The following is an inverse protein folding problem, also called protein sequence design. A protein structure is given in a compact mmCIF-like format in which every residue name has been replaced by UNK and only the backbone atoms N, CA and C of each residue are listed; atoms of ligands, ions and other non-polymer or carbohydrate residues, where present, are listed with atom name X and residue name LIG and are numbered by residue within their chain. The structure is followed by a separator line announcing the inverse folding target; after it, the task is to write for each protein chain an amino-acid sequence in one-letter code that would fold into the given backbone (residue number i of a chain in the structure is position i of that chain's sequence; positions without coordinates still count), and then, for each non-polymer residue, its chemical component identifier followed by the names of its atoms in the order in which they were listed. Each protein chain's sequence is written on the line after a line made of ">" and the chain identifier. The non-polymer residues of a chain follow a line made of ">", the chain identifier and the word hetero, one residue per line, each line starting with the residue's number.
data_IF_212930654844
#
_entry.id   IF_212930654844
#
_cell.length_a   1.000
_cell.length_b   1.000
_cell.length_c   1.000
_cell.angle_alpha   90.00
_cell.angle_beta   90.00
_cell.angle_gamma   90.00
#
_symmetry.space_group_name_H-M   'P 1'
#
loop_
_entity.id
_entity.type
_entity.pdbx_description
1 polymer ?
#
# COMPACT_ATOMS: atom_id res chain seq x y z
N UNK A 1 12.26 -65.37 48.11
CA UNK A 1 11.52 -64.20 47.99
C UNK A 1 10.24 -63.69 47.69
N UNK A 2 9.81 -63.70 48.69
CA UNK A 2 8.23 -63.42 48.66
C UNK A 2 7.33 -62.46 47.98
N UNK A 3 6.31 -62.88 46.76
CA UNK A 3 5.69 -62.02 45.81
C UNK A 3 4.76 -60.88 46.47
N UNK A 4 5.19 -60.74 47.50
CA UNK A 4 3.79 -59.67 48.52
C UNK A 4 4.19 -58.64 48.68
N UNK A 5 5.60 -57.84 48.02
CA UNK A 5 5.91 -56.66 48.20
C UNK A 5 5.80 -56.40 46.84
N UNK A 6 5.11 -56.04 46.04
CA UNK A 6 5.17 -55.45 44.44
C UNK A 6 3.73 -54.82 44.09
N UNK A 7 2.55 -54.38 45.01
CA UNK A 7 1.51 -53.87 44.72
C UNK A 7 1.22 -52.66 46.18
N UNK A 8 1.97 -52.08 46.82
CA UNK A 8 1.45 -51.04 47.54
C UNK A 8 1.71 -49.99 46.78
N UNK A 9 1.02 -49.40 46.00
CA UNK A 9 0.62 -48.24 45.68
C UNK A 9 -0.36 -47.63 46.38
N UNK A 10 0.31 -46.54 46.84
CA UNK A 10 -0.60 -46.06 47.78
C UNK A 10 -1.87 -45.10 47.25
N UNK A 11 -2.88 -45.30 47.98
CA UNK A 11 -4.05 -44.41 47.02
C UNK A 11 -3.68 -43.04 46.43
N UNK A 12 -2.82 -42.14 46.98
CA UNK A 12 -1.65 -41.36 46.72
C UNK A 12 -1.21 -41.15 44.95
N UNK A 13 -0.57 -42.23 44.90
CA UNK A 13 0.58 -42.95 43.73
C UNK A 13 -1.12 -42.88 42.53
N UNK A 14 -2.00 -43.71 42.96
CA UNK A 14 -3.16 -43.57 41.80
C UNK A 14 -3.82 -42.51 41.68
N UNK A 15 -4.15 -41.67 42.45
CA UNK A 15 -4.41 -40.40 42.26
C UNK A 15 -3.48 -39.15 41.49
N UNK A 16 -1.96 -39.15 42.08
CA UNK A 16 -0.88 -38.50 40.80
C UNK A 16 -1.12 -39.26 39.57
N UNK A 17 -0.63 -40.26 39.09
CA UNK A 17 -1.36 -40.96 38.09
C UNK A 17 -2.63 -40.96 37.24
N UNK A 18 -3.47 -40.73 37.74
CA UNK A 18 -4.59 -40.25 37.40
C UNK A 18 -4.64 -38.75 36.81
N UNK A 19 -4.29 -37.82 37.91
CA UNK A 19 -3.56 -36.19 37.76
C UNK A 19 -2.72 -36.24 36.53
N UNK A 20 -1.62 -36.85 36.24
CA UNK A 20 -0.73 -36.76 35.45
C UNK A 20 -1.84 -37.05 33.90
N UNK A 21 -2.65 -38.07 33.28
CA UNK A 21 -3.19 -38.19 32.53
C UNK A 21 -3.78 -37.41 32.45
N UNK A 22 -5.09 -36.89 33.22
CA UNK A 22 -5.58 -36.14 32.63
C UNK A 22 -5.52 -34.62 32.34
N UNK A 23 -4.82 -34.29 33.32
CA UNK A 23 -3.17 -32.97 32.33
C UNK A 23 -2.89 -33.19 31.12
N UNK A 24 -2.30 -34.42 31.31
CA UNK A 24 -2.15 -34.72 29.30
C UNK A 24 -3.00 -34.73 28.58
N UNK A 25 -4.34 -35.26 28.87
CA UNK A 25 -5.56 -35.32 27.80
C UNK A 25 -6.07 -34.40 27.28
N UNK A 26 -5.77 -32.98 28.33
CA UNK A 26 -6.11 -31.90 28.63
C UNK A 26 -5.43 -30.90 27.53
N UNK A 27 -4.16 -31.17 27.72
CA UNK A 27 -3.24 -30.88 26.84
C UNK A 27 -3.36 -31.06 25.25
N UNK A 28 -3.71 -32.16 25.01
CA UNK A 28 -3.71 -32.76 23.38
C UNK A 28 -5.10 -32.72 23.17
N UNK A 29 -5.88 -32.48 23.98
CA UNK A 29 -7.58 -31.28 23.67
C UNK A 29 -7.49 -30.16 23.59
N UNK A 30 -6.21 -29.27 23.94
CA UNK A 30 -6.11 -27.97 23.68
C UNK A 30 -5.25 -27.72 22.55
N UNK A 31 -4.26 -28.37 22.23
CA UNK A 31 -3.72 -28.24 20.90
C UNK A 31 -4.30 -29.06 19.84
N UNK A 32 -5.57 -29.98 20.24
CA UNK A 32 -5.92 -29.99 18.44
C UNK A 32 -7.41 -28.47 18.46
N UNK A 33 -7.57 -28.44 19.36
CA UNK A 33 -8.85 -27.16 19.34
C UNK A 33 -8.16 -25.98 19.20
N UNK A 34 -6.55 -25.64 19.26
CA UNK A 34 -5.89 -24.16 18.72
C UNK A 34 -5.59 -24.96 17.06
N UNK A 35 -5.24 -25.80 16.83
CA UNK A 35 -5.07 -26.37 15.23
C UNK A 35 -6.30 -26.22 14.56
N UNK A 36 -7.41 -26.55 14.77
CA UNK A 36 -9.11 -26.68 14.61
C UNK A 36 -9.56 -25.06 14.07
N UNK A 37 -8.85 -24.35 15.32
CA UNK A 37 -9.14 -22.69 14.87
C UNK A 37 -8.18 -22.22 14.06
N UNK A 38 -7.01 -22.64 14.18
CA UNK A 38 -5.89 -21.60 12.98
C UNK A 38 -6.43 -21.99 11.52
N UNK A 39 -6.97 -23.66 11.28
CA UNK A 39 -7.81 -24.27 10.26
C UNK A 39 -9.01 -23.19 9.54
N UNK A 40 -9.98 -23.50 10.47
CA UNK A 40 -10.73 -22.32 10.12
C UNK A 40 -10.76 -21.13 9.88
N UNK A 41 -9.50 -20.45 10.96
CA UNK A 41 -9.39 -19.00 10.36
C UNK A 41 -8.81 -18.92 8.94
N UNK A 42 -8.14 -20.02 8.45
CA UNK A 42 -7.46 -20.37 7.06
C UNK A 42 -8.58 -20.57 5.94
N UNK A 43 -8.90 -20.96 6.29
CA UNK A 43 -10.32 -21.65 5.69
C UNK A 43 -11.52 -20.03 5.52
N UNK A 44 -11.80 -19.28 6.43
CA UNK A 44 -12.33 -18.15 6.29
C UNK A 44 -11.56 -17.11 5.71
N UNK A 45 -10.21 -16.76 5.90
CA UNK A 45 -9.85 -15.70 4.97
C UNK A 45 -9.45 -16.34 3.71
N UNK A 46 -9.36 -17.77 3.30
CA UNK A 46 -9.61 -17.85 2.11
C UNK A 46 -11.10 -17.60 1.27
N UNK A 47 -12.03 -17.88 2.00
CA UNK A 47 -13.61 -17.85 1.49
C UNK A 47 -13.69 -16.13 1.40
N UNK A 48 -13.45 -15.19 2.28
CA UNK A 48 -13.25 -13.97 2.33
C UNK A 48 -12.99 -13.24 1.26
N UNK A 49 -11.38 -13.89 0.91
CA UNK A 49 -11.08 -13.38 -0.36
C UNK A 49 -11.40 -13.95 -1.90
N UNK A 50 -12.14 -15.27 -1.29
CA UNK A 50 -13.34 -15.38 -3.04
C UNK A 50 -14.24 -14.72 -2.97
N UNK A 51 -15.07 -14.33 -1.67
CA UNK A 51 -16.41 -13.00 -1.88
C UNK A 51 -15.81 -12.24 -2.19
N UNK A 52 -14.48 -11.56 -1.93
CA UNK A 52 -14.12 -9.83 -2.60
C UNK A 52 -13.93 -10.21 -3.85
N UNK A 53 -13.40 -10.96 -4.47
CA UNK A 53 -12.80 -11.22 -6.02
C UNK A 53 -14.28 -11.05 -6.46
N UNK A 54 -15.11 -12.07 -6.50
CA UNK A 54 -16.31 -11.85 -6.68
C UNK A 54 -17.32 -10.78 -6.79
N UNK A 55 -17.16 -10.06 -5.80
CA UNK A 55 -17.68 -8.64 -5.89
C UNK A 55 -17.04 -7.82 -6.82
N UNK A 56 -15.83 -7.45 -6.52
CA UNK A 56 -14.91 -6.89 -7.42
C UNK A 56 -15.06 -7.16 -8.53
N UNK A 57 -16.04 -8.50 -9.15
CA UNK A 57 -16.05 -9.01 -10.35
C UNK A 57 -17.43 -8.19 -10.95
N UNK A 58 -18.41 -8.21 -9.70
CA UNK A 58 -19.79 -7.71 -9.96
C UNK A 58 -20.12 -6.36 -9.75
N UNK A 59 -19.06 -5.75 -9.67
CA UNK A 59 -18.73 -4.02 -9.19
C UNK A 59 -18.38 -3.81 -10.33
N UNK A 60 -17.81 -4.54 -11.40
CA UNK A 60 -16.86 -4.30 -12.81
C UNK A 60 -17.98 -4.29 -14.09
N UNK A 61 -18.75 -5.85 -13.64
CA UNK A 61 -19.96 -6.00 -14.64
C UNK A 61 -20.84 -5.02 -14.75
N UNK A 62 -21.25 -4.32 -13.28
CA UNK A 62 -22.46 -3.56 -13.17
C UNK A 62 -22.06 -1.88 -13.68
N UNK A 63 -20.40 -1.88 -13.81
CA UNK A 63 -19.73 -0.83 -14.59
C UNK A 63 -19.77 -0.30 -15.88
N UNK A 64 -19.59 -1.74 -16.40
CA UNK A 64 -20.07 -2.07 -17.90
C UNK A 64 -20.76 -2.28 -18.33
N UNK A 65 -22.02 -3.02 -17.54
CA UNK A 65 -23.17 -2.43 -18.26
C UNK A 65 -23.83 -1.49 -18.00
N UNK A 66 -23.93 -0.10 -17.24
CA UNK A 66 -24.39 0.61 -16.62
C UNK A 66 -23.78 1.87 -17.98
N UNK A 67 -22.57 1.73 -18.44
CA UNK A 67 -21.76 2.07 -19.53
C UNK A 67 -22.13 1.93 -20.81
N UNK A 68 -22.61 0.36 -21.12
CA UNK A 68 -23.14 0.60 -22.31
C UNK A 68 -24.49 0.97 -23.02
N UNK A 69 -25.39 1.54 -21.92
CA UNK A 69 -26.08 2.37 -21.93
C UNK A 69 -26.07 4.18 -22.71
N UNK A 70 -24.86 4.30 -22.11
CA UNK A 70 -23.84 5.70 -22.51
C UNK A 70 -23.37 5.27 -23.40
N UNK A 71 -22.50 6.56 -24.31
CA UNK A 71 -21.83 6.45 -25.46
C UNK A 71 -20.40 6.63 -24.27
N UNK A 72 -20.27 5.60 -23.34
CA UNK A 72 -18.50 5.43 -22.61
C UNK A 72 -17.61 5.02 -23.58
N UNK A 73 -17.23 6.59 -24.00
CA UNK A 73 -15.65 6.62 -24.47
C UNK A 73 -14.72 5.70 -23.55
N UNK A 74 -13.70 4.88 -24.17
CA UNK A 74 -12.44 3.92 -23.99
C UNK A 74 -11.82 4.47 -23.12
N UNK A 75 -12.04 6.42 -22.94
CA UNK A 75 -11.12 6.92 -21.89
C UNK A 75 -11.65 7.14 -20.96
N UNK A 76 -12.33 6.88 -20.19
CA UNK A 76 -13.42 6.60 -18.44
C UNK A 76 -12.45 5.70 -18.16
N UNK A 77 -11.66 4.62 -18.58
CA UNK A 77 -10.99 3.71 -17.60
C UNK A 77 -9.70 4.18 -18.16
N UNK A 78 -8.59 5.12 -18.79
CA UNK A 78 -7.72 5.29 -19.39
C UNK A 78 -7.17 6.63 -18.07
N UNK A 79 -5.46 5.79 -17.79
CA UNK A 79 -4.94 5.90 -16.55
C UNK A 79 -3.40 6.26 -16.94
N UNK A 80 -2.33 7.29 -16.57
CA UNK A 80 -0.79 6.21 -16.62
C UNK A 80 -0.23 5.83 -15.62
N UNK A 81 0.95 4.75 -15.52
CA UNK A 81 1.65 4.40 -14.16
C UNK A 81 2.69 5.21 -14.08
N UNK A 82 2.59 5.33 -12.90
CA UNK A 82 4.09 6.52 -12.63
C UNK A 82 4.75 5.90 -11.32
N UNK A 83 6.39 5.89 -11.76
CA UNK A 83 7.35 5.34 -10.45
C UNK A 83 8.57 6.33 -10.76
N UNK A 84 9.23 6.24 -9.54
CA UNK A 84 10.53 6.74 -9.74
C UNK A 84 11.78 5.72 -9.01
N UNK A 85 12.60 6.00 -8.88
CA UNK A 85 13.72 4.98 -8.78
C UNK A 85 15.32 5.98 -8.63
N UNK A 86 16.28 5.00 -7.55
CA UNK A 86 17.50 5.62 -7.79
C UNK A 86 18.60 4.93 -7.60
N UNK A 87 19.77 5.27 -7.65
CA UNK A 87 21.06 4.32 -8.06
C UNK A 87 20.77 2.83 -7.63
N UNK A 88 21.25 3.13 -6.45
CA UNK A 88 21.41 1.68 -5.46
C UNK A 88 20.19 0.78 -5.98
N UNK A 89 18.96 1.35 -6.50
CA UNK A 89 18.10 0.38 -6.92
C UNK A 89 17.88 -0.21 -7.97
N UNK A 90 18.67 0.91 -9.29
CA UNK A 90 18.60 0.52 -10.79
C UNK A 90 18.18 -0.64 -11.57
N UNK A 91 19.61 -1.79 -10.43
CA UNK A 91 19.66 -3.37 -10.88
C UNK A 91 18.40 -4.24 -10.34
N UNK A 92 17.56 -3.91 -9.52
CA UNK A 92 16.15 -4.37 -9.21
C UNK A 92 14.78 -4.01 -10.34
N UNK A 93 14.99 -2.64 -10.91
CA UNK A 93 14.07 -2.59 -11.61
C UNK A 93 13.58 -3.44 -13.08
N UNK A 94 14.22 -4.72 -13.48
CA UNK A 94 13.97 -5.61 -14.24
C UNK A 94 13.03 -6.32 -13.42
N UNK A 95 13.20 -6.54 -11.87
CA UNK A 95 12.07 -7.14 -11.28
C UNK A 95 10.78 -6.98 -11.12
N UNK A 96 10.62 -5.32 -11.30
CA UNK A 96 9.21 -4.95 -11.26
C UNK A 96 8.69 -5.03 -12.41
N UNK A 97 9.25 -5.25 -14.03
CA UNK A 97 8.65 -5.13 -14.69
C UNK A 97 7.50 -5.74 -14.76
N UNK A 98 7.59 -7.09 -15.11
CA UNK A 98 6.41 -8.42 -14.87
C UNK A 98 5.07 -7.80 -14.26
N UNK A 99 5.53 -7.36 -12.74
CA UNK A 99 4.23 -6.71 -11.86
C UNK A 99 3.32 -5.54 -12.95
N UNK A 100 4.31 -4.94 -13.15
CA UNK A 100 3.93 -3.47 -14.01
C UNK A 100 3.05 -3.45 -14.91
N UNK A 101 3.38 -4.36 -16.31
CA UNK A 101 2.97 -4.57 -17.54
C UNK A 101 2.08 -5.85 -17.97
N UNK A 102 2.18 -6.58 -17.13
CA UNK A 102 0.55 -7.50 -16.79
C UNK A 102 -0.49 -7.14 -15.54
N UNK A 103 -0.69 -6.48 -15.74
CA UNK A 103 -1.98 -5.59 -14.85
C UNK A 103 -3.31 -5.90 -15.63
N UNK A 104 -4.35 -6.26 -15.38
CA UNK A 104 -5.39 -6.74 -15.72
C UNK A 104 -5.88 -5.62 -16.54
N UNK A 105 -6.26 -4.15 -15.93
CA UNK A 105 -6.23 -3.36 -16.53
C UNK A 105 -5.28 -2.29 -16.85
N UNK A 106 -4.95 -2.16 -18.43
CA UNK A 106 -3.65 -1.55 -18.52
C UNK A 106 -3.49 -0.68 -18.69
N UNK A 107 -2.04 0.31 -18.22
CA UNK A 107 -2.27 1.69 -18.25
C UNK A 107 -1.86 2.07 -19.92
N UNK A 108 -2.35 3.21 -20.59
CA UNK A 108 -2.18 3.51 -21.59
C UNK A 108 -0.36 4.33 -21.89
N UNK A 109 0.24 4.36 -20.89
CA UNK A 109 1.72 4.60 -20.47
C UNK A 109 1.81 4.40 -19.17
N UNK A 110 3.26 4.27 -19.16
CA UNK A 110 3.97 3.79 -18.18
C UNK A 110 5.60 4.89 -18.05
N UNK A 111 5.13 5.57 -16.94
CA UNK A 111 6.04 6.53 -16.97
C UNK A 111 7.49 6.22 -15.63
N UNK A 112 8.52 5.98 -16.13
CA UNK A 112 9.43 6.03 -15.06
C UNK A 112 10.40 7.14 -14.93
N UNK A 113 10.33 8.29 -13.77
CA UNK A 113 10.74 9.45 -13.50
C UNK A 113 12.24 9.37 -13.24
N UNK A 114 13.20 9.52 -13.76
CA UNK A 114 14.51 9.31 -13.03
C UNK A 114 15.57 10.39 -12.76
N UNK A 115 16.20 10.97 -11.56
CA UNK A 115 16.99 12.41 -11.75
C UNK A 115 17.86 12.80 -12.86
N UNK A 116 17.99 13.78 -13.48
CA UNK A 116 19.09 14.03 -14.42
C UNK A 116 19.91 13.70 -13.95
N UNK A 117 20.73 14.17 -12.49
CA UNK A 117 22.10 14.10 -12.17
C UNK A 117 22.02 12.68 -11.86
N UNK A 118 21.03 11.79 -12.04
CA UNK A 118 21.17 10.37 -11.98
C UNK A 118 20.87 9.32 -12.71
N UNK A 119 20.37 9.68 -14.12
CA UNK A 119 19.98 8.83 -15.35
C UNK A 119 21.54 8.77 -15.79
N UNK A 120 22.67 8.97 -15.65
CA UNK A 120 23.55 8.43 -15.95
C UNK A 120 24.51 7.37 -15.58
N UNK A 121 23.83 6.95 -14.38
CA UNK A 121 24.23 5.60 -13.71
C UNK A 121 23.04 4.81 -13.99
N UNK A 122 22.23 4.88 -15.09
CA UNK A 122 20.97 3.74 -15.49
C UNK A 122 21.82 3.06 -16.59
N UNK A 123 21.70 1.45 -16.64
CA UNK A 123 22.99 0.60 -17.58
C UNK A 123 22.18 0.50 -18.31
N UNK A 124 22.69 0.64 -19.76
CA UNK A 124 22.47 0.69 -21.55
C UNK A 124 21.62 -0.45 -21.17
N UNK A 125 22.13 -1.99 -20.27
CA UNK A 125 20.60 -2.96 -20.46
C UNK A 125 19.62 -2.85 -19.59
N UNK A 126 19.51 -2.20 -18.47
CA UNK A 126 18.39 -1.90 -17.82
C UNK A 126 17.48 -0.76 -18.67
N UNK A 127 18.32 0.41 -19.29
CA UNK A 127 17.42 1.25 -20.11
C UNK A 127 16.68 0.31 -21.09
N UNK A 128 17.63 -0.41 -22.06
CA UNK A 128 17.14 -1.51 -22.96
C UNK A 128 15.73 -2.57 -22.60
N UNK A 129 16.01 -3.06 -21.39
CA UNK A 129 15.11 -3.61 -20.44
C UNK A 129 13.74 -2.88 -20.11
N UNK A 130 13.81 -1.49 -20.26
CA UNK A 130 12.39 -0.44 -19.91
C UNK A 130 12.21 -0.10 -21.07
N UNK A 131 12.63 0.12 -21.81
CA UNK A 131 12.11 0.11 -23.30
C UNK A 131 11.00 -0.53 -24.04
N UNK A 132 12.10 -1.73 -24.08
CA UNK A 132 11.53 -3.14 -24.51
C UNK A 132 9.83 -3.34 -24.01
N UNK A 133 9.72 -3.22 -22.47
CA UNK A 133 8.82 -3.26 -21.93
C UNK A 133 7.54 -2.08 -21.80
N UNK A 134 8.06 -1.17 -22.73
CA UNK A 134 6.77 -0.07 -23.73
C UNK A 134 7.12 0.90 -22.11
N UNK A 135 8.13 1.03 -21.30
CA UNK A 135 8.50 2.05 -20.56
C UNK A 135 9.04 2.94 -20.86
N UNK A 136 8.48 4.65 -20.65
CA UNK A 136 8.82 5.90 -20.79
C UNK A 136 9.36 6.23 -19.76
N UNK A 137 11.03 6.62 -20.10
CA UNK A 137 11.85 7.16 -19.42
C UNK A 137 11.95 9.17 -19.54
N UNK A 138 11.56 9.73 -18.32
CA UNK A 138 11.67 10.87 -18.62
C UNK A 138 12.49 11.34 -17.53
N UNK A 139 13.61 12.59 -17.61
CA UNK A 139 14.54 12.98 -17.19
C UNK A 139 13.87 14.44 -16.60
N UNK A 140 14.08 13.97 -15.21
CA UNK A 140 13.41 15.12 -14.14
C UNK A 140 14.41 15.68 -12.90
N UNK A 141 13.46 17.10 -12.00
CA UNK A 141 14.57 17.48 -11.25
C UNK A 141 14.59 16.55 -10.27
N UNK A 142 15.63 16.38 -9.28
CA UNK A 142 15.56 15.27 -7.78
C UNK A 142 14.99 16.21 -7.30
N UNK A 143 13.57 15.46 -7.04
CA UNK A 143 12.61 15.89 -5.74
C UNK A 143 12.75 14.41 -5.30
N UNK A 144 13.37 13.18 -5.03
CA UNK A 144 13.55 12.14 -4.22
C UNK A 144 12.45 11.75 -4.68
N UNK A 145 11.44 10.71 -3.75
CA UNK A 145 10.23 9.82 -3.78
C UNK A 145 9.08 10.93 -4.78
N UNK A 146 9.26 12.13 -4.67
CA UNK A 146 8.02 13.06 -5.15
C UNK A 146 8.14 12.82 -6.90
N UNK A 147 9.01 12.85 -7.31
CA UNK A 147 9.37 12.16 -8.82
C UNK A 147 8.63 11.24 -9.64
N UNK A 148 7.58 10.51 -8.80
CA UNK A 148 6.97 9.46 -9.46
C UNK A 148 5.64 10.13 -9.40
N UNK A 149 5.15 11.54 -8.63
CA UNK A 149 3.87 12.36 -9.23
C UNK A 149 4.15 13.54 -9.40
N UNK A 150 4.83 14.30 -9.06
CA UNK A 150 4.67 15.55 -9.90
C UNK A 150 5.29 15.92 -11.14
N UNK A 151 5.99 15.77 -11.63
CA UNK A 151 6.30 15.71 -13.30
C UNK A 151 5.48 14.95 -14.21
N UNK A 152 4.84 13.47 -13.52
CA UNK A 152 3.79 12.98 -14.33
C UNK A 152 2.37 14.27 -14.50
N UNK A 153 1.97 14.07 -13.05
CA UNK A 153 0.77 15.43 -13.02
C UNK A 153 1.12 16.43 -14.05
N UNK A 154 2.46 16.81 -13.97
CA UNK A 154 2.48 18.17 -14.80
C UNK A 154 2.34 17.85 -16.46
N UNK A 155 2.69 16.33 -17.40
CA UNK A 155 2.65 16.03 -18.20
C UNK A 155 1.26 15.84 -19.09
N UNK A 156 0.28 15.15 -17.70
CA UNK A 156 -1.00 14.64 -18.45
C UNK A 156 -2.42 15.15 -17.72
N UNK A 157 -3.52 15.06 -18.00
CA UNK A 157 -4.58 15.37 -17.10
C UNK A 157 -5.27 14.14 -17.16
N UNK A 158 -4.85 13.07 -17.46
CA UNK A 158 -5.37 11.24 -16.92
C UNK A 158 -5.24 11.23 -15.66
N UNK A 159 -5.61 10.38 -14.79
CA UNK A 159 -5.41 9.53 -13.64
C UNK A 159 -3.45 8.86 -13.42
N UNK A 160 -3.39 9.22 -12.50
CA UNK A 160 -1.90 8.82 -12.26
C UNK A 160 -1.88 7.66 -11.19
N UNK A 161 -1.55 6.45 -10.93
CA UNK A 161 -1.19 5.77 -10.51
C UNK A 161 0.35 5.42 -10.10
N UNK A 162 0.34 5.85 -8.91
CA UNK A 162 1.93 5.78 -8.53
C UNK A 162 2.04 4.92 -7.72
N UNK A 163 3.27 4.13 -8.04
CA UNK A 163 3.77 2.91 -7.14
C UNK A 163 5.74 2.76 -6.92
N UNK A 164 5.73 2.48 -6.54
CA UNK A 164 7.27 2.30 -5.64
C UNK A 164 7.76 0.91 -6.94
N UNK A 165 8.94 1.41 -6.92
CA UNK A 165 10.20 0.64 -7.14
C UNK A 165 11.26 -0.77 -6.57
N UNK A 166 9.94 -1.08 -5.53
CA UNK A 166 10.28 -1.83 -4.66
C UNK A 166 9.49 -2.85 -4.18
N UNK A 167 8.56 -3.09 -5.16
CA UNK A 167 7.39 -3.85 -4.76
C UNK A 167 6.98 -4.72 -6.12
N UNK A 168 6.20 -5.78 -5.75
CA UNK A 168 5.59 -6.91 -6.74
C UNK A 168 4.06 -6.73 -6.43
N UNK A 169 3.93 -6.03 -7.70
CA UNK A 169 2.46 -5.90 -7.51
C UNK A 169 1.13 -7.04 -8.24
N UNK A 170 0.09 -7.26 -7.95
CA UNK A 170 -1.03 -8.23 -8.09
C UNK A 170 -1.35 -7.90 -9.22
N UNK A 171 -1.71 -8.70 -10.28
CA UNK A 171 -2.33 -8.20 -11.38
C UNK A 171 -3.80 -7.55 -11.63
N UNK A 172 -4.11 -7.14 -10.62
CA UNK A 172 -5.55 -6.92 -10.33
C UNK A 172 -5.33 -5.29 -9.58
N UNK A 173 -4.69 -4.70 -9.40
CA UNK A 173 -3.86 -3.74 -8.22
C UNK A 173 -4.79 -2.69 -9.20
N UNK A 174 -4.69 -2.19 -10.60
CA UNK A 174 -4.56 -1.24 -11.44
C UNK A 174 -6.47 -1.15 -11.55
N UNK A 175 -6.88 -2.38 -11.78
CA UNK A 175 -8.12 -2.39 -11.91
C UNK A 175 -8.95 -2.29 -10.67
N UNK A 176 -8.52 -2.60 -9.93
CA UNK A 176 -9.13 -2.36 -8.46
C UNK A 176 -9.20 -0.93 -8.07
N UNK A 177 -8.02 -0.19 -8.06
CA UNK A 177 -7.70 1.34 -7.88
C UNK A 177 -8.71 1.83 -8.90
N UNK A 178 -9.30 1.97 -10.61
CA UNK A 178 -9.74 2.17 -10.94
C UNK A 178 -11.64 2.21 -11.01
N UNK A 179 -11.59 1.03 -10.58
CA UNK A 179 -13.15 0.73 -10.14
C UNK A 179 -13.63 1.46 -8.59
N UNK A 180 -12.62 1.85 -7.70
CA UNK A 180 -12.97 2.38 -6.74
C UNK A 180 -13.23 4.28 -7.16
N UNK A 181 -12.07 4.65 -8.19
CA UNK A 181 -12.08 5.39 -8.82
C UNK A 181 -13.33 6.21 -9.52
N UNK A 182 -13.92 5.19 -10.09
CA UNK A 182 -15.13 5.57 -10.75
C UNK A 182 -16.57 5.61 -9.46
N UNK A 183 -15.96 4.42 -8.55
CA UNK A 183 -17.37 4.53 -7.17
C UNK A 183 -17.39 5.52 -6.27
N UNK A 184 -15.80 6.40 -6.37
CA UNK A 184 -15.44 7.60 -5.53
C UNK A 184 -14.66 8.54 -6.55
N UNK A 185 -15.11 9.24 -7.42
CA UNK A 185 -14.41 9.97 -8.18
C UNK A 185 -13.41 11.62 -7.63
N UNK A 186 -14.29 11.85 -6.43
CA UNK A 186 -13.45 12.85 -5.79
C UNK A 186 -12.61 12.92 -4.53
N UNK A 187 -12.45 11.29 -4.78
CA UNK A 187 -11.17 10.69 -3.54
C UNK A 187 -9.86 10.45 -4.13
N UNK A 188 -8.81 10.43 -3.38
CA UNK A 188 -7.84 10.03 -3.30
C UNK A 188 -8.01 8.04 -3.46
N UNK A 189 -7.68 7.50 -4.46
CA UNK A 189 -7.67 6.31 -4.06
C UNK A 189 -6.38 5.29 -3.80
N UNK A 190 -6.49 4.45 -2.60
CA UNK A 190 -4.93 4.12 -2.34
C UNK A 190 -5.12 2.95 -1.84
N UNK A 191 -4.28 1.71 -2.55
CA UNK A 191 -4.71 -0.12 -1.72
C UNK A 191 -4.05 -0.07 -0.29
N UNK A 192 -3.46 0.50 0.34
CA UNK A 192 -2.82 0.88 1.13
C UNK A 192 -3.02 1.55 2.00
N UNK A 193 -3.34 2.39 3.32
CA UNK A 193 -3.35 3.18 4.18
C UNK A 193 -3.05 2.92 5.40
N UNK A 194 -3.05 4.11 6.28
CA UNK A 194 -2.74 4.53 7.91
C UNK A 194 -3.70 5.11 7.88
N UNK A 195 -4.10 5.28 9.45
CA UNK A 195 -5.14 6.12 9.55
C UNK A 195 -4.58 7.48 11.06
N UNK A 196 -4.48 8.30 10.79
CA UNK A 196 -4.08 9.39 11.50
C UNK A 196 -5.11 9.33 12.72
N UNK A 197 -4.15 9.38 14.02
CA UNK A 197 -4.82 10.03 15.43
C UNK A 197 -4.59 10.55 15.50
N UNK A 198 -5.31 11.44 16.36
CA UNK A 198 -5.68 12.78 17.03
C UNK A 198 -5.35 12.91 18.66
N UNK A 199 -5.17 13.98 19.00
CA UNK A 199 -4.80 14.22 20.33
C UNK A 199 -6.55 14.87 20.15
N UNK A 200 -6.47 14.75 21.88
CA UNK A 200 -8.23 15.85 22.34
C UNK A 200 -8.34 17.05 21.96
N UNK A 201 -6.64 17.79 21.30
CA UNK A 201 -6.82 19.23 20.99
C UNK A 201 -6.91 19.21 19.70
N UNK A 202 -7.35 18.15 18.78
CA UNK A 202 -7.35 17.69 17.11
C UNK A 202 -6.05 18.20 16.73
N UNK A 203 -5.17 17.83 17.18
CA UNK A 203 -3.83 18.37 16.48
C UNK A 203 -3.49 16.36 16.16
N UNK A 204 -2.55 16.52 15.33
CA UNK A 204 -2.44 14.84 15.03
C UNK A 204 -1.12 14.19 15.88
N UNK A 205 -0.94 13.13 16.54
CA UNK A 205 -0.30 12.31 17.42
C UNK A 205 0.95 12.56 15.93
N UNK A 206 2.03 12.02 17.11
CA UNK A 206 2.98 11.73 16.34
C UNK A 206 3.04 10.32 15.14
N UNK A 207 4.13 10.43 13.80
CA UNK A 207 3.64 10.07 12.67
C UNK A 207 3.79 8.51 13.49
N UNK A 208 4.44 7.86 14.25
CA UNK A 208 4.57 6.86 15.00
C UNK A 208 3.52 6.01 15.67
N UNK A 209 2.73 7.06 16.38
CA UNK A 209 1.40 6.50 16.87
C UNK A 209 0.34 6.42 16.17
N UNK A 210 0.59 6.15 14.60
CA UNK A 210 -0.97 6.47 13.86
C UNK A 210 -1.06 5.00 13.64
N UNK A 211 -2.16 4.71 13.44
CA UNK A 211 -3.04 3.20 12.99
C UNK A 211 -2.00 2.83 12.05
N UNK A 212 -1.12 1.42 11.93
CA UNK A 212 -0.12 1.60 10.21
C UNK A 212 -1.23 0.17 9.92
N UNK A 213 -1.32 -0.04 8.62
CA UNK A 213 -1.93 -0.56 7.68
C UNK A 213 -3.52 -0.65 8.03
N UNK A 214 -3.57 0.32 8.33
CA UNK A 214 -5.66 0.32 8.66
C UNK A 214 -6.70 -0.19 7.95
N UNK A 215 -7.12 -1.40 7.88
CA UNK A 215 -8.16 -1.90 6.95
C UNK A 215 -9.46 -2.13 7.84
N UNK A 216 -9.42 -1.54 8.73
CA UNK A 216 -11.14 -1.39 9.25
C UNK A 216 -12.51 -0.58 8.58
N UNK A 217 -11.92 0.14 8.33
CA UNK A 217 -12.32 1.12 7.41
C UNK A 217 -12.00 1.03 5.91
N UNK A 218 -12.68 0.86 5.06
CA UNK A 218 -12.51 1.32 3.28
C UNK A 218 -12.49 3.26 3.20
N UNK A 219 -12.98 3.56 3.75
CA UNK A 219 -13.54 5.41 3.73
C UNK A 219 -14.47 5.67 2.57
N UNK A 220 -15.02 7.05 1.78
CA UNK A 220 -13.95 7.62 1.84
C UNK A 220 -13.68 8.66 3.72
N UNK A 221 -12.54 8.94 3.78
CA UNK A 221 -12.10 9.55 5.31
C UNK A 221 -10.78 10.58 5.43
N UNK A 222 -11.45 11.57 6.24
CA UNK A 222 -10.29 12.46 6.13
C UNK A 222 -9.36 11.94 6.90
N UNK A 223 -9.21 11.10 7.73
CA UNK A 223 -8.03 10.52 8.72
C UNK A 223 -7.77 9.46 8.03
N UNK A 224 -7.80 8.81 6.70
CA UNK A 224 -7.10 8.12 5.95
C UNK A 224 -6.04 8.57 5.32
N UNK A 225 -4.65 8.22 5.41
CA UNK A 225 -3.42 8.12 5.08
C UNK A 225 -3.15 7.42 4.14
N UNK A 226 -2.93 7.93 2.63
CA UNK A 226 -2.20 6.83 1.97
C UNK A 226 -1.00 6.58 2.02
N UNK A 227 -0.31 5.47 1.21
CA UNK A 227 1.12 5.05 1.03
C UNK A 227 1.10 5.14 -0.48
N UNK A 228 1.35 5.98 -0.74
CA UNK A 228 1.35 6.49 -2.33
C UNK A 228 2.44 5.06 -2.95
N UNK A 229 3.06 4.57 -2.66
CA UNK A 229 4.20 3.72 -3.39
C UNK A 229 3.18 2.11 -3.57
N UNK A 230 2.47 1.97 -2.38
CA UNK A 230 1.61 0.43 -2.68
C UNK A 230 0.57 0.50 -3.89
N UNK A 231 0.73 1.26 -4.83
CA UNK A 231 -0.66 1.89 -5.50
C UNK A 231 -1.90 2.43 -5.23
N UNK A 232 -1.21 3.98 -5.47
CA UNK A 232 -2.47 5.34 -4.91
C UNK A 232 -2.46 6.34 -5.85
N UNK A 233 -4.23 6.22 -6.50
CA UNK A 233 -4.30 7.05 -7.50
C UNK A 233 -4.67 8.33 -7.56
N UNK A 234 -4.25 9.36 -8.32
CA UNK A 234 -4.36 10.96 -7.78
C UNK A 234 -4.73 11.75 -9.49
N UNK A 235 -5.45 12.52 -8.70
CA UNK A 235 -5.46 13.76 -10.23
C UNK A 235 -5.11 14.87 -10.08
N UNK A 236 -5.25 15.82 -10.85
CA UNK A 236 -4.76 17.28 -10.64
C UNK A 236 -5.70 17.81 -9.63
N UNK A 237 -7.29 17.85 -9.81
CA UNK A 237 -8.43 18.09 -9.28
C UNK A 237 -8.43 16.92 -8.03
N UNK A 238 -7.73 16.56 -7.31
CA UNK A 238 -7.85 15.78 -6.37
C UNK A 238 -6.61 16.51 -5.18
N UNK A 239 -6.22 17.71 -5.95
CA UNK A 239 -5.12 17.89 -4.79
C UNK A 239 -4.94 19.30 -4.75
N UNK A 240 -4.62 20.55 -3.91
CA UNK A 240 -4.14 21.72 -3.99
C UNK A 240 -3.41 22.22 -5.10
N UNK A 241 -2.99 23.29 -5.90
CA UNK A 241 -2.47 24.15 -6.96
C UNK A 241 -0.85 23.71 -6.42
N UNK A 242 -0.81 24.09 -5.22
CA UNK A 242 0.72 24.09 -4.66
C UNK A 242 1.21 22.58 -4.54
N UNK A 243 0.18 21.21 -4.91
CA UNK A 243 1.36 20.01 -4.73
C UNK A 243 2.60 20.14 -6.22
N UNK A 244 1.80 20.81 -7.17
CA UNK A 244 2.99 20.93 -8.08
C UNK A 244 4.42 21.67 -8.03
N UNK A 245 4.26 22.79 -6.84
CA UNK A 245 4.94 23.15 -6.69
C UNK A 245 6.39 22.59 -5.97
N UNK A 246 7.53 22.10 -6.93
CA UNK A 246 8.75 21.84 -6.37
C UNK A 246 9.72 22.23 -5.45
N UNK A 247 9.57 23.78 -5.61
CA UNK A 247 10.34 24.61 -4.50
C UNK A 247 9.44 23.74 -2.95
N UNK A 248 8.35 24.13 -2.96
CA UNK A 248 7.78 24.03 -1.77
C UNK A 248 7.37 22.97 -1.08
N UNK A 249 7.49 22.04 -2.03
CA UNK A 249 7.23 20.61 -1.66
C UNK A 249 8.83 20.18 -1.23
N UNK A 250 10.33 20.62 -1.57
CA UNK A 250 11.45 20.29 -1.54
C UNK A 250 11.37 20.99 -0.28
N UNK A 251 10.91 22.03 0.29
CA UNK A 251 11.02 22.99 1.33
C UNK A 251 10.58 22.24 2.50
N UNK A 252 9.44 21.37 2.44
CA UNK A 252 8.47 21.22 3.36
C UNK A 252 8.18 19.71 3.60
N UNK A 253 8.99 19.30 2.84
CA UNK A 253 8.15 17.77 2.25
C UNK A 253 9.02 17.15 1.76
N UNK A 254 10.07 16.62 1.57
CA UNK A 254 11.55 16.19 0.52
C UNK A 254 11.48 14.88 1.44
N UNK A 255 11.76 14.01 1.20
CA UNK A 255 11.68 12.27 1.47
C UNK A 255 10.59 11.66 2.08
N UNK A 256 9.55 12.69 2.22
CA UNK A 256 8.09 12.24 2.87
C UNK A 256 7.12 12.68 1.76
N UNK A 257 7.13 12.47 0.94
CA UNK A 257 6.51 12.61 -0.35
C UNK A 257 4.51 11.98 0.11
N UNK A 258 4.38 11.09 0.91
CA UNK A 258 3.16 10.69 1.09
C UNK A 258 2.17 11.82 2.41
N UNK A 259 3.34 12.06 2.95
CA UNK A 259 2.87 13.79 3.96
C UNK A 259 1.95 14.65 2.99
N UNK A 260 3.22 14.93 1.91
CA UNK A 260 2.80 16.02 0.74
C UNK A 260 1.40 15.98 0.36
N UNK A 261 1.20 14.84 -0.41
CA UNK A 261 0.22 14.33 -1.07
C UNK A 261 -0.85 14.74 -0.49
N UNK A 262 -1.56 13.88 1.26
CA UNK A 262 -2.02 14.21 1.84
C UNK A 262 -2.89 15.42 2.52
N UNK A 263 -1.92 16.20 3.07
CA UNK A 263 -2.34 17.86 2.75
C UNK A 263 -2.74 18.44 1.83
N UNK A 264 -1.66 18.47 0.48
CA UNK A 264 -2.60 18.98 -0.79
C UNK A 264 -4.00 18.56 -0.93
N UNK A 265 -4.43 16.82 -0.72
CA UNK A 265 -5.71 16.67 -0.95
C UNK A 265 -6.65 17.35 0.61
N UNK A 266 -5.94 17.31 1.67
CA UNK A 266 -6.97 17.74 2.73
C UNK A 266 -6.95 19.62 2.53
N UNK A 267 -6.28 20.18 2.04
CA UNK A 267 -6.61 22.01 1.83
C UNK A 267 -8.08 21.79 1.11
N UNK A 268 -7.66 21.35 0.08
CA UNK A 268 -9.11 21.09 -0.26
C UNK A 268 -10.30 20.28 -0.52
N UNK A 269 -10.19 19.60 1.06
CA UNK A 269 -11.68 19.46 1.49
C UNK A 269 -11.07 17.52 1.05
N UNK A 270 -10.44 17.30 0.14
CA UNK A 270 -10.91 15.35 -0.81
C UNK A 270 -9.71 14.78 0.75
N UNK A 271 -11.18 13.36 0.68
CA UNK A 271 -10.52 12.57 1.55
C UNK A 271 -9.88 11.30 0.51
N UNK A 272 -9.39 10.07 1.86
CA UNK A 272 -8.81 8.86 0.84
C UNK A 272 -9.56 7.88 1.27
N UNK A 273 -9.93 7.27 0.19
CA UNK A 273 -10.61 6.32 -0.23
C UNK A 273 -9.97 4.50 -0.30
N UNK A 274 -9.69 4.11 0.83
CA UNK A 274 -9.16 2.82 0.38
C UNK A 274 -9.67 1.73 -0.68
N UNK A 275 -8.76 1.20 -1.52
CA UNK A 275 -9.63 -0.43 -1.77
C UNK A 275 -9.68 -1.46 -0.65
N UNK A 276 -10.81 -1.72 -1.08
CA UNK A 276 -11.45 -3.07 -0.23
C UNK A 276 -10.24 -4.48 -0.12
N UNK A 277 -10.58 -5.11 1.05
CA UNK A 277 -9.44 -5.94 1.06
C UNK A 277 -8.02 -5.73 2.19
N UNK A 278 -7.20 -6.84 2.07
CA UNK A 278 -5.93 -6.63 2.52
C UNK A 278 -4.84 -6.98 1.54
N UNK A 279 -4.05 -6.31 1.13
CA UNK A 279 -2.95 -6.43 0.28
C UNK A 279 -1.91 -6.58 1.04
N UNK A 280 -1.07 -7.67 1.00
CA UNK A 280 0.25 -8.44 0.92
C UNK A 280 1.58 -7.29 0.90
N UNK A 281 2.36 -6.87 1.54
CA UNK A 281 3.32 -6.12 0.27
C UNK A 281 4.20 -6.93 0.21
N UNK A 282 4.38 -7.16 -1.14
CA UNK A 282 5.69 -8.02 -1.83
C UNK A 282 6.50 -7.53 -2.20
N UNK A 283 7.82 -7.17 -1.32
CA UNK A 283 9.22 -6.71 -1.72
C UNK A 283 9.83 -7.27 -2.28
N UNK A 284 10.33 -7.03 -3.82
CA UNK A 284 11.75 -7.29 -4.32
C UNK A 284 12.85 -7.36 -3.41
N UNK A 285 13.32 -8.73 -3.31
CA UNK A 285 14.65 -8.78 -2.39
C UNK A 285 15.81 -8.12 -2.47
N UNK A 286 16.35 -7.91 -1.21
CA UNK A 286 17.43 -6.63 -1.80
C UNK A 286 17.58 -5.52 -1.66
N UNK A 287 16.42 -4.90 -1.95
CA UNK A 287 15.82 -3.13 -2.29
C UNK A 287 15.78 -2.72 -0.97
N UNK A 288 15.16 -3.36 0.41
CA UNK A 288 14.75 -2.77 1.40
C UNK A 288 16.14 -2.09 2.04
N UNK A 289 17.55 -2.79 1.89
CA UNK A 289 18.53 -2.00 2.66
C UNK A 289 18.57 -0.42 2.55
N UNK A 290 18.54 -0.17 0.89
CA UNK A 290 18.19 1.26 0.65
C UNK A 290 16.60 1.70 0.46
N UNK A 291 15.92 1.55 1.48
CA UNK A 291 15.10 2.07 2.17
C UNK A 291 14.90 3.28 2.47
N UNK A 292 14.22 3.89 2.45
CA UNK A 292 14.25 5.28 3.06
C UNK A 292 13.86 5.28 4.87
N UNK A 293 12.88 4.19 4.72
CA UNK A 293 12.10 3.82 6.12
C UNK A 293 13.51 3.68 7.26
N UNK A 294 14.88 3.02 6.57
CA UNK A 294 16.18 2.42 7.44
C UNK A 294 16.73 3.67 7.68
N UNK A 295 16.56 4.75 6.42
CA UNK A 295 17.30 5.80 6.52
C UNK A 295 17.32 6.86 6.91
N UNK A 296 16.61 6.99 8.08
CA UNK A 296 15.72 8.03 8.99
C UNK A 296 14.72 8.89 8.71
N UNK A 297 13.87 8.12 7.73
CA UNK A 297 12.42 8.22 7.67
C UNK A 297 11.17 8.90 8.76
N UNK A 298 11.87 8.17 9.77
CA UNK A 298 11.19 8.39 10.77
C UNK A 298 11.07 10.01 12.06
N UNK A 299 12.58 9.99 12.13
CA UNK A 299 12.12 12.09 12.15
C UNK A 299 11.89 12.89 10.93
N UNK A 300 11.95 12.46 10.04
CA UNK A 300 11.76 13.34 8.65
C UNK A 300 9.85 13.49 8.93
N UNK A 301 9.66 12.03 8.95
CA UNK A 301 8.26 12.37 9.09
C UNK A 301 7.82 12.95 10.23
N UNK A 302 8.20 13.36 11.04
CA UNK A 302 7.92 14.13 12.46
C UNK A 302 8.05 15.88 12.31
N UNK A 303 9.14 15.96 11.52
CA UNK A 303 10.03 17.47 11.36
C UNK A 303 8.98 17.72 10.29
N UNK A 304 8.74 17.20 9.59
CA UNK A 304 8.03 17.36 8.21
C UNK A 304 6.31 17.83 8.10
N UNK A 305 5.80 16.81 8.99
CA UNK A 305 4.44 16.94 9.89
C UNK A 305 4.22 18.37 10.61
N UNK A 306 5.38 18.49 11.32
CA UNK A 306 5.25 20.29 12.48
C UNK A 306 5.40 21.40 11.24
N UNK A 307 5.96 20.99 9.87
CA UNK A 307 6.41 21.78 8.86
C UNK A 307 4.98 22.11 8.15
N UNK A 308 4.20 21.04 7.69
CA UNK A 308 3.11 21.17 6.81
C UNK A 308 1.93 21.97 7.91
N UNK A 309 1.77 21.45 8.85
CA UNK A 309 0.54 21.79 10.32
C UNK A 309 1.06 23.69 10.09
N UNK A 310 2.36 23.85 10.36
CA UNK A 310 2.97 25.31 10.32
C UNK A 310 2.75 25.99 9.29
N UNK A 311 2.95 25.87 8.12
CA UNK A 311 2.49 25.91 7.06
C UNK A 311 0.78 26.25 6.67
N UNK A 312 0.10 24.93 6.56
CA UNK A 312 -1.01 25.08 6.52
C UNK A 312 -2.39 24.68 7.18
N UNK A 313 -1.98 24.63 8.69
CA UNK A 313 -2.76 24.57 9.21
C UNK A 313 -2.98 23.13 9.64
N UNK A 314 -3.95 22.53 10.07
CA UNK A 314 -4.25 21.04 10.49
C UNK A 314 -4.82 20.29 9.49
N UNK A 315 -4.72 19.17 9.34
CA UNK A 315 -5.29 18.48 7.55
C UNK A 315 -6.78 18.09 7.85
N UNK A 316 -7.63 18.57 9.28
CA UNK A 316 -8.83 17.69 9.81
C UNK A 316 -10.19 19.14 9.69
#
# INVERSE_FOLDING_TARGET
>A
MNWVDVLAFTPITLILIASLYSVRSLRKIGSKLTAYQVENRTASKKMLGQLKEINSTLQLVNLLTLNSGSNASSRDWSYVLSFTSHPARFAALPELLPSTTSQLLQPIEIHFNVAKDEVGQLSPEIRNHLERAGISIFEVDNLGPGKKLIPTLKRTNLPVICIDDDLIFEPDLTLQIMIQHHLYPNSVIASRTHRVTVEKTGMPKTFEQWDKQWSDSSGPSADLFATSGAGTLFTKEMLHEDALDEKMFTELSLYTDDLWWYFQARRIGVSVRRVPGVRELNFIPETQEAGLWRTGNKDRNELNLMKLIDKYGKPF
#
